data_IF_257243778219
#
_entry.id   IF_257243778219
#
_cell.length_a   1.000
_cell.length_b   1.000
_cell.length_c   1.000
_cell.angle_alpha   90.00
_cell.angle_beta   90.00
_cell.angle_gamma   90.00
#
_symmetry.space_group_name_H-M   'P 1'
#
loop_
_entity.id
_entity.type
_entity.pdbx_description
1 polymer ?
#
# COMPACT_ATOMS: atom_id res chain seq x y z
N UNK A 1 50.08 -14.81 10.67
CA UNK A 1 51.72 -14.97 10.30
C UNK A 1 51.68 -16.54 10.55
N UNK A 2 51.45 -16.96 11.39
CA UNK A 2 51.81 -18.59 11.77
C UNK A 2 51.19 -19.68 10.95
N UNK A 3 50.30 -19.03 9.99
CA UNK A 3 49.36 -20.21 9.35
C UNK A 3 50.30 -20.37 8.20
N UNK A 4 50.65 -19.11 7.31
CA UNK A 4 51.46 -18.78 6.10
C UNK A 4 53.00 -19.53 6.43
N UNK A 5 53.79 -19.63 7.43
CA UNK A 5 55.08 -20.14 8.13
C UNK A 5 54.75 -22.03 7.80
N UNK A 6 53.18 -22.32 8.92
CA UNK A 6 53.16 -23.92 8.43
C UNK A 6 52.61 -24.45 6.90
N UNK A 7 52.17 -23.24 5.90
CA UNK A 7 52.27 -23.39 4.27
C UNK A 7 53.51 -23.71 4.03
N UNK A 8 54.61 -22.79 4.02
CA UNK A 8 55.87 -23.27 3.74
C UNK A 8 56.41 -24.21 3.98
N UNK A 9 56.14 -24.73 5.31
CA UNK A 9 57.02 -26.10 5.94
C UNK A 9 56.05 -27.11 5.05
N UNK A 10 54.82 -26.73 5.28
CA UNK A 10 54.03 -28.08 4.06
C UNK A 10 54.79 -28.36 2.73
N UNK A 11 54.95 -27.12 2.43
CA UNK A 11 55.16 -26.90 0.95
C UNK A 11 56.67 -27.60 0.52
N UNK A 12 57.74 -27.27 1.38
CA UNK A 12 58.84 -27.69 1.45
C UNK A 12 59.37 -29.17 1.68
N UNK A 13 58.37 -29.74 2.92
CA UNK A 13 58.01 -31.54 3.39
C UNK A 13 57.63 -31.64 1.59
N UNK A 14 56.57 -30.98 1.01
CA UNK A 14 55.92 -31.76 -0.52
C UNK A 14 57.44 -32.03 -1.42
N UNK A 15 57.99 -30.99 -1.61
CA UNK A 15 58.93 -30.72 -1.85
C UNK A 15 60.40 -31.79 -2.04
N UNK A 16 60.59 -31.86 -0.53
CA UNK A 16 61.46 -32.90 -0.10
C UNK A 16 61.06 -34.22 -0.78
N UNK A 17 60.05 -34.52 -0.44
CA UNK A 17 59.14 -35.80 -0.69
C UNK A 17 59.44 -36.16 -2.56
N UNK A 18 58.97 -35.01 -3.01
CA UNK A 18 59.42 -35.24 -3.97
C UNK A 18 60.63 -35.67 -4.93
N UNK A 19 61.59 -35.30 -4.08
CA UNK A 19 63.17 -35.32 -4.90
C UNK A 19 63.27 -36.74 -4.29
N UNK A 20 63.26 -37.05 -3.06
CA UNK A 20 63.29 -38.57 -2.16
C UNK A 20 62.57 -39.46 -3.29
N UNK A 21 61.49 -39.33 -3.73
CA UNK A 21 60.83 -40.14 -4.63
C UNK A 21 61.21 -40.47 -6.25
N UNK A 22 61.41 -39.32 -6.50
CA UNK A 22 62.41 -39.44 -7.78
C UNK A 22 63.68 -39.66 -8.19
N UNK A 23 64.44 -39.51 -6.48
CA UNK A 23 66.07 -40.31 -6.15
C UNK A 23 66.07 -41.84 -5.95
N UNK A 24 64.95 -42.33 -5.29
CA UNK A 24 64.61 -43.78 -5.14
C UNK A 24 64.86 -44.44 -6.03
N UNK A 25 65.60 -45.46 -5.86
CA UNK A 25 65.76 -46.84 -7.28
C UNK A 25 64.51 -47.23 -7.90
N UNK A 26 63.37 -47.00 -6.93
CA UNK A 26 62.42 -47.91 -7.84
C UNK A 26 61.94 -47.96 -8.90
N UNK A 27 61.70 -48.70 -9.69
CA UNK A 27 61.87 -48.84 -10.61
C UNK A 27 60.17 -48.46 -11.62
N UNK A 28 59.27 -47.96 -10.74
CA UNK A 28 57.66 -47.98 -10.93
C UNK A 28 57.55 -46.41 -11.71
N UNK A 29 56.94 -46.06 -12.87
CA UNK A 29 56.80 -45.00 -14.06
C UNK A 29 56.24 -44.01 -13.12
N UNK A 30 54.66 -44.57 -12.64
CA UNK A 30 53.95 -44.18 -11.44
C UNK A 30 54.52 -43.52 -10.13
N UNK A 31 55.46 -44.20 -9.36
CA UNK A 31 56.23 -43.63 -8.35
C UNK A 31 56.62 -42.14 -8.91
N UNK A 32 57.69 -42.47 -9.79
CA UNK A 32 58.49 -41.56 -10.48
C UNK A 32 57.66 -40.52 -11.51
N UNK A 33 56.31 -40.56 -11.12
CA UNK A 33 55.90 -39.24 -12.10
C UNK A 33 54.73 -38.30 -10.76
N UNK A 34 54.78 -38.98 -9.73
CA UNK A 34 53.98 -38.51 -8.33
C UNK A 34 55.30 -37.92 -7.64
N UNK A 35 56.68 -38.22 -7.33
CA UNK A 35 57.66 -37.31 -7.50
C UNK A 35 57.64 -35.92 -7.81
N UNK A 36 58.02 -36.44 -9.69
CA UNK A 36 57.82 -35.04 -10.89
C UNK A 36 56.78 -33.89 -10.41
N UNK A 37 55.35 -34.33 -10.15
CA UNK A 37 54.42 -34.08 -9.46
C UNK A 37 54.06 -33.18 -8.50
N UNK A 38 54.75 -33.83 -7.24
CA UNK A 38 54.96 -33.05 -5.67
C UNK A 38 56.24 -32.23 -6.02
N UNK A 39 57.18 -31.81 -6.85
CA UNK A 39 58.23 -30.64 -6.89
C UNK A 39 57.20 -29.65 -7.74
N UNK A 40 56.55 -29.87 -8.83
CA UNK A 40 55.64 -29.06 -9.32
C UNK A 40 54.74 -28.21 -8.50
N UNK A 41 54.12 -28.98 -7.47
CA UNK A 41 53.09 -28.23 -6.76
C UNK A 41 53.53 -27.98 -5.84
N UNK A 42 54.93 -28.04 -4.94
CA UNK A 42 55.27 -27.10 -4.24
C UNK A 42 56.18 -25.82 -4.62
N UNK A 43 56.33 -25.89 -5.53
CA UNK A 43 57.29 -24.45 -6.22
C UNK A 43 55.78 -23.78 -6.68
N UNK A 44 54.78 -24.86 -6.93
CA UNK A 44 53.42 -23.24 -7.40
C UNK A 44 52.98 -22.73 -5.96
N UNK A 45 52.93 -23.65 -5.06
CA UNK A 45 52.25 -23.58 -3.50
C UNK A 45 53.99 -22.48 -3.03
N UNK A 46 54.63 -22.04 -3.35
CA UNK A 46 55.74 -21.13 -2.90
C UNK A 46 55.27 -20.09 -3.87
N UNK A 47 55.31 -20.19 -4.57
CA UNK A 47 54.71 -19.06 -5.71
C UNK A 47 53.43 -17.95 -5.02
N UNK A 48 52.16 -18.89 -4.78
CA UNK A 48 51.06 -18.71 -3.95
C UNK A 48 51.27 -18.16 -2.43
N UNK A 49 52.21 -18.32 -1.92
CA UNK A 49 52.53 -18.02 -0.71
C UNK A 49 53.69 -16.65 -0.91
N UNK A 50 54.32 -16.35 -1.77
CA UNK A 50 55.04 -15.23 -1.83
C UNK A 50 54.17 -14.25 -2.70
N UNK A 51 53.08 -14.17 -3.12
CA UNK A 51 51.95 -13.48 -4.15
C UNK A 51 50.76 -13.58 -3.07
N UNK A 52 50.43 -14.00 -1.51
CA UNK A 52 49.34 -13.23 -1.14
C UNK A 52 49.10 -12.17 -0.90
N UNK A 53 49.74 -11.17 -0.75
CA UNK A 53 49.62 -9.98 -0.94
C UNK A 53 48.85 -9.20 -1.51
N UNK A 54 49.30 -9.70 -2.86
CA UNK A 54 49.00 -9.46 -4.13
C UNK A 54 47.37 -9.76 -4.45
N UNK A 55 47.24 -10.73 -3.74
CA UNK A 55 46.44 -11.78 -3.91
C UNK A 55 44.73 -11.28 -3.02
N UNK A 56 45.02 -10.76 -1.69
CA UNK A 56 44.37 -9.78 -0.77
C UNK A 56 44.17 -8.00 -1.13
N UNK A 57 45.11 -7.69 -2.16
CA UNK A 57 44.86 -6.53 -2.66
C UNK A 57 44.09 -6.26 -3.90
N UNK A 58 44.48 -7.41 -4.67
CA UNK A 58 43.42 -7.43 -6.07
C UNK A 58 42.15 -6.97 -6.17
N UNK A 59 41.51 -7.56 -5.00
CA UNK A 59 40.08 -7.31 -4.81
C UNK A 59 40.01 -6.11 -4.41
N UNK A 60 40.45 -5.22 -3.67
CA UNK A 60 40.43 -4.10 -3.00
C UNK A 60 40.65 -3.08 -4.38
N UNK A 61 41.52 -3.28 -5.15
CA UNK A 61 41.97 -2.38 -6.44
C UNK A 61 41.20 -2.70 -7.50
N UNK A 62 40.56 -3.47 -7.74
CA UNK A 62 39.20 -4.08 -8.67
C UNK A 62 37.67 -3.36 -8.09
N UNK A 63 37.16 -2.77 -6.95
CA UNK A 63 36.18 -2.33 -5.95
C UNK A 63 36.86 -0.98 -6.38
N UNK A 64 38.02 -0.07 -6.24
CA UNK A 64 38.80 1.39 -6.35
C UNK A 64 38.04 1.81 -8.30
N UNK A 65 38.74 0.24 -8.90
CA UNK A 65 38.81 0.72 -10.57
C UNK A 65 37.25 0.84 -10.70
N UNK A 66 36.18 -0.03 -10.25
CA UNK A 66 34.65 0.03 -10.49
C UNK A 66 33.84 1.37 -9.77
N UNK A 67 34.74 2.26 -9.12
CA UNK A 67 34.00 2.69 -7.96
C UNK A 67 33.23 2.67 -7.33
N UNK A 68 33.27 1.73 -6.60
CA UNK A 68 32.32 0.26 -6.10
C UNK A 68 32.91 0.11 -4.47
N UNK A 69 32.24 0.19 -3.64
CA UNK A 69 32.29 0.51 -1.81
C UNK A 69 31.33 -0.48 -0.99
N UNK A 70 32.67 -1.22 -0.36
CA UNK A 70 31.19 -2.10 0.82
C UNK A 70 30.40 -1.39 1.28
N UNK A 71 30.70 0.16 1.94
CA UNK A 71 29.28 0.67 2.60
C UNK A 71 28.47 1.09 1.62
N UNK A 72 28.42 1.73 0.23
CA UNK A 72 27.42 1.55 -0.42
C UNK A 72 26.30 0.24 -0.65
N UNK A 73 27.24 -1.06 -0.33
CA UNK A 73 26.38 -2.50 0.06
C UNK A 73 25.77 -2.36 1.19
N UNK A 74 26.48 -2.10 1.85
CA UNK A 74 25.45 -2.18 3.00
C UNK A 74 24.38 -1.37 3.79
N UNK A 75 24.63 -0.21 3.12
CA UNK A 75 23.51 1.06 2.89
C UNK A 75 21.97 0.43 1.86
N UNK A 76 22.92 0.06 0.74
CA UNK A 76 21.67 -0.84 0.48
C UNK A 76 20.82 -1.66 0.58
N UNK A 77 21.44 -2.66 1.41
CA UNK A 77 20.70 -3.60 2.37
C UNK A 77 20.04 -3.07 3.36
N UNK A 78 20.74 -2.52 3.94
CA UNK A 78 19.91 -1.70 5.25
C UNK A 78 18.18 -0.91 5.05
N UNK A 79 19.01 -0.15 3.31
CA UNK A 79 17.80 0.85 3.46
C UNK A 79 16.06 -0.46 2.78
N UNK A 80 16.48 -1.23 1.96
CA UNK A 80 15.68 -2.02 1.56
C UNK A 80 15.25 -3.18 2.85
N UNK A 81 15.60 -3.27 3.28
CA UNK A 81 15.36 -4.18 4.65
C UNK A 81 14.07 -3.35 5.63
N UNK A 82 14.24 -1.90 5.92
CA UNK A 82 13.40 -0.74 6.37
C UNK A 82 12.29 -0.95 5.46
N UNK A 83 12.45 -0.91 4.06
CA UNK A 83 11.32 -0.98 3.34
C UNK A 83 10.48 -1.96 3.43
N UNK A 84 10.74 -3.16 3.52
CA UNK A 84 10.32 -4.51 3.80
C UNK A 84 9.38 -4.46 5.75
N UNK A 85 10.17 -3.99 6.42
CA UNK A 85 9.44 -3.72 7.89
C UNK A 85 8.63 -2.74 7.62
N UNK A 86 8.65 -1.72 7.27
CA UNK A 86 7.39 -0.35 6.84
C UNK A 86 5.96 -1.36 6.30
N UNK A 87 6.60 -2.19 5.21
CA UNK A 87 5.73 -2.53 4.51
C UNK A 87 4.88 -3.78 5.29
N UNK A 88 5.36 -4.63 6.00
CA UNK A 88 5.03 -5.97 6.69
C UNK A 88 4.71 -5.54 8.25
N UNK A 89 5.13 -4.23 8.76
CA UNK A 89 4.03 -3.91 10.10
C UNK A 89 2.99 -2.71 9.94
N UNK A 90 2.96 -2.32 8.33
CA UNK A 90 1.27 -1.71 8.34
C UNK A 90 0.54 -2.95 7.74
N UNK A 91 1.24 -3.84 7.04
CA UNK A 91 -0.04 -5.05 6.32
C UNK A 91 -0.33 -6.05 7.43
N UNK A 92 -0.04 -6.26 8.77
CA UNK A 92 -0.07 -7.15 10.08
C UNK A 92 -1.13 -6.40 10.74
N UNK A 93 -0.70 -4.98 10.90
CA UNK A 93 -1.76 -4.01 11.77
C UNK A 93 -2.77 -3.80 10.90
N UNK A 94 -2.92 -3.91 9.45
CA UNK A 94 -4.57 -3.91 8.75
C UNK A 94 -4.97 -5.64 8.88
N UNK A 95 -4.06 -6.59 8.83
CA UNK A 95 -4.54 -7.71 9.02
C UNK A 95 -5.60 -7.91 10.45
N UNK A 96 -4.63 -7.48 11.34
CA UNK A 96 -5.60 -7.24 12.57
C UNK A 96 -6.55 -6.78 13.03
N UNK A 97 -6.92 -5.73 12.19
CA UNK A 97 -7.84 -4.64 12.21
C UNK A 97 -9.12 -5.00 11.14
N UNK A 98 -8.56 -6.13 10.62
CA UNK A 98 -9.58 -6.35 9.31
C UNK A 98 -10.14 -7.75 9.96
N UNK A 99 -9.60 -8.48 11.19
CA UNK A 99 -10.16 -9.62 11.88
C UNK A 99 -11.31 -9.15 13.04
N UNK A 100 -11.05 -8.22 12.99
CA UNK A 100 -12.07 -7.24 13.92
C UNK A 100 -13.51 -7.01 13.55
N UNK A 101 -13.49 -6.60 12.03
CA UNK A 101 -14.80 -6.11 11.28
C UNK A 101 -15.40 -7.41 10.66
N UNK A 102 -16.28 -7.26 9.84
CA UNK A 102 -16.85 -8.42 8.96
C UNK A 102 -16.68 -8.72 7.82
N UNK A 103 -15.27 -7.78 7.57
CA UNK A 103 -14.00 -8.24 6.46
C UNK A 103 -13.33 -9.44 6.66
N UNK A 104 -13.36 -10.26 7.51
CA UNK A 104 -12.56 -11.62 7.73
C UNK A 104 -12.02 -12.06 6.69
N UNK A 105 -12.58 -12.35 5.61
CA UNK A 105 -12.68 -12.83 4.49
C UNK A 105 -11.49 -12.17 3.85
N UNK A 106 -10.74 -11.48 4.17
CA UNK A 106 -9.61 -10.06 3.37
C UNK A 106 -8.26 -10.72 4.09
N UNK A 107 -8.40 -11.14 5.31
CA UNK A 107 -7.44 -11.72 6.10
C UNK A 107 -6.25 -12.82 5.52
N UNK A 108 -6.98 -14.08 4.50
CA UNK A 108 -6.14 -14.61 3.91
C UNK A 108 -5.47 -14.71 2.65
N UNK A 109 -5.83 -13.53 1.96
CA UNK A 109 -4.90 -13.05 0.92
C UNK A 109 -3.91 -12.04 1.37
N UNK A 110 -4.16 -11.17 2.20
CA UNK A 110 -3.13 -10.31 2.87
C UNK A 110 -2.23 -11.11 3.76
N UNK A 111 -2.34 -12.49 4.69
CA UNK A 111 -1.51 -13.28 5.29
C UNK A 111 -0.90 -14.30 4.26
N UNK A 112 -0.88 -14.20 2.63
CA UNK A 112 -0.23 -14.74 1.77
C UNK A 112 0.86 -13.67 1.10
N UNK A 113 0.32 -12.39 1.17
CA UNK A 113 1.39 -11.35 0.57
C UNK A 113 2.43 -10.85 2.13
N UNK A 114 2.05 -11.22 3.69
CA UNK A 114 2.74 -11.11 4.52
C UNK A 114 3.91 -12.55 4.32
N UNK A 115 3.49 -13.61 4.24
CA UNK A 115 4.02 -14.79 4.13
C UNK A 115 5.12 -14.42 3.04
N UNK A 116 4.86 -13.75 1.80
CA UNK A 116 5.69 -13.19 0.57
C UNK A 116 6.99 -12.41 1.39
N UNK A 117 6.98 -11.76 2.11
CA UNK A 117 7.03 -10.79 2.79
C UNK A 117 8.42 -11.68 3.82
N UNK A 118 8.05 -12.05 4.46
CA UNK A 118 9.25 -12.81 5.61
C UNK A 118 9.84 -13.66 4.31
N UNK A 119 9.57 -14.19 3.87
CA UNK A 119 10.01 -15.24 2.52
C UNK A 119 11.21 -14.24 2.54
N UNK A 120 11.05 -12.62 1.71
CA UNK A 120 11.96 -11.62 1.12
C UNK A 120 13.24 -11.46 2.17
N UNK A 121 12.48 -11.06 3.25
CA UNK A 121 13.33 -10.87 4.49
C UNK A 121 14.23 -12.00 4.80
N UNK A 122 14.19 -13.27 4.83
CA UNK A 122 14.89 -14.14 5.09
C UNK A 122 16.16 -14.37 4.34
N UNK A 123 15.45 -14.40 3.28
CA UNK A 123 16.91 -14.16 1.54
C UNK A 123 17.83 -12.92 1.53
N UNK A 124 16.96 -11.70 2.15
CA UNK A 124 18.19 -10.29 2.88
C UNK A 124 19.05 -10.71 3.84
N UNK A 125 18.95 -11.42 4.98
CA UNK A 125 18.94 -11.47 6.13
C UNK A 125 20.00 -12.47 5.44
N UNK A 126 20.34 -13.33 4.62
CA UNK A 126 20.78 -14.91 4.66
C UNK A 126 22.19 -14.03 3.80
N UNK A 127 21.73 -13.10 2.59
CA UNK A 127 22.97 -12.32 1.78
C UNK A 127 23.53 -11.10 2.75
N UNK A 128 22.93 -11.19 3.72
CA UNK A 128 23.44 -9.74 4.78
C UNK A 128 24.63 -10.75 5.84
N UNK A 129 24.27 -12.35 6.65
CA UNK A 129 25.32 -12.80 7.03
C UNK A 129 26.14 -13.46 5.97
N UNK A 130 26.14 -13.71 4.83
CA UNK A 130 27.23 -14.66 3.71
C UNK A 130 27.86 -13.24 3.53
N UNK A 131 27.26 -12.01 2.97
CA UNK A 131 28.38 -10.96 3.13
C UNK A 131 29.09 -10.46 4.15
N UNK A 132 28.42 -10.22 5.35
CA UNK A 132 29.65 -10.12 6.42
C UNK A 132 30.77 -10.99 6.61
N UNK A 133 30.09 -12.48 6.44
CA UNK A 133 31.12 -13.68 6.29
C UNK A 133 32.40 -13.33 5.35
N UNK A 134 32.10 -12.93 3.76
CA UNK A 134 33.27 -12.82 2.40
C UNK A 134 34.12 -11.28 3.19
N UNK A 135 33.34 -10.53 3.77
CA UNK A 135 33.97 -9.31 4.10
C UNK A 135 35.17 -9.52 5.58
N UNK A 136 34.60 -10.04 6.66
CA UNK A 136 35.25 -10.11 7.88
C UNK A 136 36.46 -11.16 7.61
N UNK A 137 35.72 -11.76 6.96
CA UNK A 137 36.64 -13.05 6.83
C UNK A 137 37.94 -13.00 5.92
N UNK A 138 37.86 -12.35 4.47
CA UNK A 138 38.37 -12.60 3.46
C UNK A 138 40.15 -12.93 3.29
N UNK A 139 40.19 -12.05 4.39
CA UNK A 139 41.93 -12.20 4.16
C UNK A 139 42.30 -13.99 4.88
N UNK A 140 41.75 -14.06 5.97
CA UNK A 140 41.90 -15.36 6.33
C UNK A 140 41.13 -16.30 5.35
N UNK A 141 40.31 -16.25 4.68
CA UNK A 141 39.86 -17.32 3.48
C UNK A 141 41.27 -17.70 2.86
N UNK A 142 41.74 -16.51 2.28
CA UNK A 142 43.04 -16.38 1.31
C UNK A 142 43.94 -17.24 1.60
N UNK A 143 44.09 -17.19 3.34
CA UNK A 143 45.22 -17.44 3.91
C UNK A 143 44.71 -19.37 4.02
N UNK A 144 43.79 -19.81 4.54
CA UNK A 144 43.27 -20.79 4.49
C UNK A 144 43.42 -21.97 3.87
N UNK A 145 42.64 -20.78 2.36
CA UNK A 145 43.33 -21.66 0.88
C UNK A 145 44.63 -21.90 0.56
N UNK A 146 45.70 -21.01 0.89
CA UNK A 146 46.97 -21.58 0.33
C UNK A 146 47.69 -22.45 1.54
N UNK A 147 47.04 -22.63 2.74
CA UNK A 147 47.52 -23.43 3.80
C UNK A 147 46.61 -24.89 3.31
N UNK A 148 45.26 -25.26 2.68
CA UNK A 148 44.98 -26.26 2.22
C UNK A 148 46.00 -26.22 0.99
N UNK A 149 46.05 -25.78 -0.22
CA UNK A 149 46.91 -26.15 -1.35
C UNK A 149 48.30 -26.26 -0.84
N UNK A 150 48.88 -26.06 0.01
CA UNK A 150 50.20 -26.62 0.21
C UNK A 150 50.37 -27.90 0.91
N UNK A 151 48.88 -29.01 1.31
CA UNK A 151 49.02 -29.98 1.53
C UNK A 151 49.63 -31.19 0.80
N UNK A 152 50.31 -32.29 0.97
CA UNK A 152 51.23 -33.25 0.52
C UNK A 152 49.94 -34.02 -0.31
N UNK A 153 50.44 -34.35 -1.37
CA UNK A 153 49.86 -35.20 -2.37
C UNK A 153 48.29 -35.09 -3.07
N UNK A 154 48.24 -33.81 -2.93
CA UNK A 154 47.07 -32.45 -3.60
C UNK A 154 45.67 -32.57 -3.29
N UNK A 155 45.88 -33.47 -1.73
CA UNK A 155 44.55 -33.70 -0.92
C UNK A 155 44.02 -32.53 -0.77
N UNK A 156 44.68 -31.49 -0.17
CA UNK A 156 43.35 -30.01 -0.08
C UNK A 156 43.75 -29.26 -1.48
N UNK A 157 44.18 -29.94 -2.74
CA UNK A 157 44.51 -28.40 -3.72
C UNK A 157 43.00 -28.14 -4.37
N UNK A 158 42.18 -28.73 -4.68
CA UNK A 158 40.94 -28.42 -5.01
C UNK A 158 39.77 -27.36 -4.19
N UNK A 159 40.05 -27.76 -2.88
CA UNK A 159 39.36 -26.80 -1.53
C UNK A 159 40.15 -25.50 -1.05
N UNK A 160 41.64 -25.89 -1.33
CA UNK A 160 42.92 -24.43 -1.35
C UNK A 160 42.37 -23.50 -2.03
N UNK A 161 42.33 -23.96 -3.54
CA UNK A 161 42.09 -23.21 -4.76
C UNK A 161 40.80 -22.26 -5.17
N UNK A 162 39.87 -23.42 -4.24
CA UNK A 162 38.43 -22.81 -3.98
C UNK A 162 38.27 -21.59 -3.27
N UNK A 163 38.82 -21.54 -2.27
CA UNK A 163 39.09 -20.32 -0.98
C UNK A 163 39.93 -19.19 -1.44
N UNK A 164 40.62 -19.82 -2.20
CA UNK A 164 41.15 -18.71 -3.00
C UNK A 164 40.85 -18.07 -3.95
N UNK A 165 39.38 -18.20 -4.72
CA UNK A 165 38.76 -18.29 -5.68
C UNK A 165 38.29 -17.47 -5.09
N UNK A 166 36.94 -17.56 -4.44
CA UNK A 166 35.99 -17.61 -3.54
C UNK A 166 36.17 -16.12 -2.61
N UNK A 167 37.37 -15.76 -1.81
CA UNK A 167 38.15 -14.68 -1.43
C UNK A 167 38.42 -13.64 -2.12
N UNK A 168 38.40 -13.62 -4.06
CA UNK A 168 38.66 -12.36 -4.63
C UNK A 168 37.16 -12.37 -4.79
N UNK A 169 36.57 -13.44 -5.78
CA UNK A 169 35.06 -13.09 -6.41
C UNK A 169 34.32 -12.83 -5.64
N UNK A 170 34.17 -13.74 -4.80
CA UNK A 170 32.82 -13.13 -3.90
C UNK A 170 33.20 -11.73 -3.09
N UNK A 171 34.15 -11.20 -2.56
CA UNK A 171 34.75 -10.17 -2.34
C UNK A 171 34.68 -9.03 -3.24
N UNK A 172 34.79 -9.15 -4.33
CA UNK A 172 34.40 -8.10 -5.39
C UNK A 172 33.01 -7.84 -6.08
N UNK A 173 32.59 -9.28 -5.72
CA UNK A 173 31.35 -9.56 -5.91
C UNK A 173 29.68 -9.18 -5.17
N UNK A 174 29.95 -8.89 -4.14
CA UNK A 174 28.77 -8.48 -3.34
C UNK A 174 28.74 -6.80 -3.29
N UNK A 175 29.48 -6.65 -3.54
CA UNK A 175 29.37 -4.59 -4.10
C UNK A 175 29.04 -4.87 -4.81
N UNK A 176 28.66 -5.33 -5.91
CA UNK A 176 27.91 -4.72 -7.65
C UNK A 176 26.73 -5.61 -7.75
N UNK A 177 26.15 -6.11 -6.93
CA UNK A 177 24.77 -7.01 -6.72
C UNK A 177 24.12 -5.69 -6.88
N UNK A 178 24.39 -4.65 -5.81
CA UNK A 178 22.62 -3.36 -6.30
C UNK A 178 23.00 -2.76 -8.00
N UNK A 179 24.19 -2.85 -8.63
CA UNK A 179 23.82 -2.56 -9.97
C UNK A 179 23.85 -3.77 -10.90
N UNK A 180 23.67 -5.02 -10.32
CA UNK A 180 23.02 -6.28 -11.25
C UNK A 180 21.72 -5.86 -10.93
N UNK A 181 21.17 -5.84 -9.90
CA UNK A 181 19.47 -5.66 -9.36
C UNK A 181 18.59 -4.31 -10.17
N UNK A 182 19.55 -3.54 -9.74
CA UNK A 182 19.21 -1.98 -10.67
C UNK A 182 19.09 -2.60 -11.95
N UNK A 183 19.87 -3.06 -13.13
CA UNK A 183 19.81 -3.38 -14.40
C UNK A 183 18.28 -4.04 -14.81
N UNK A 184 17.94 -5.18 -13.46
CA UNK A 184 16.76 -5.62 -14.04
C UNK A 184 15.56 -5.24 -13.17
N UNK A 185 15.73 -4.60 -12.04
CA UNK A 185 14.56 -4.05 -11.77
C UNK A 185 13.53 -3.39 -12.47
N UNK A 186 12.41 -3.58 -12.73
CA UNK A 186 11.64 -3.08 -14.17
C UNK A 186 10.24 -1.73 -13.04
N UNK A 187 10.82 -0.40 -13.32
CA UNK A 187 10.03 0.89 -13.03
C UNK A 187 8.60 0.32 -12.93
N UNK A 188 8.05 -0.38 -11.96
CA UNK A 188 6.99 -0.52 -11.84
C UNK A 188 6.07 0.57 -11.35
N UNK A 189 4.85 1.05 -12.15
CA UNK A 189 4.50 2.67 -11.83
C UNK A 189 4.22 2.35 -10.04
N UNK A 190 4.79 3.19 -9.20
CA UNK A 190 3.94 3.02 -7.63
C UNK A 190 2.94 3.61 -7.86
N UNK A 191 1.20 2.55 -8.53
CA UNK A 191 0.15 3.10 -7.85
C UNK A 191 -0.04 2.79 -6.45
N UNK A 192 0.01 4.20 -5.96
CA UNK A 192 -0.18 4.52 -4.51
C UNK A 192 -1.18 3.81 -3.93
N UNK A 193 -0.80 2.99 -3.25
CA UNK A 193 -1.66 1.97 -2.62
C UNK A 193 -2.94 2.38 -1.88
N UNK A 194 -3.10 3.62 -1.97
CA UNK A 194 -4.66 4.35 -1.30
C UNK A 194 -4.82 5.77 -2.13
N UNK A 195 -5.12 5.42 -3.16
CA UNK A 195 -5.62 7.13 -3.62
C UNK A 195 -7.20 7.49 -3.47
N UNK A 196 -7.16 8.23 -1.54
CA UNK A 196 -8.60 8.00 -1.40
C UNK A 196 -8.73 9.22 -2.16
N UNK A 197 -10.21 8.96 -3.26
CA UNK A 197 -10.85 10.08 -3.91
C UNK A 197 -11.56 10.97 -3.00
N UNK A 198 -11.59 12.11 -2.97
CA UNK A 198 -12.81 12.42 -1.85
C UNK A 198 -14.13 13.12 -2.74
N UNK A 199 -14.97 12.77 -2.23
CA UNK A 199 -16.09 13.86 -2.83
C UNK A 199 -17.15 14.58 -1.66
N UNK A 200 -16.93 15.46 -2.01
CA UNK A 200 -18.07 16.66 -1.03
C UNK A 200 -19.55 16.85 -1.79
N UNK A 201 -21.07 16.51 -1.32
CA UNK A 201 -21.96 16.40 -1.50
C UNK A 201 -22.61 17.34 -0.65
N UNK A 202 -22.83 18.39 -1.35
CA UNK A 202 -24.24 19.79 -0.84
C UNK A 202 -25.61 19.25 -0.94
N UNK A 203 -26.15 19.67 0.05
CA UNK A 203 -27.96 19.10 -0.06
C UNK A 203 -27.86 20.33 -0.28
N UNK A 204 -28.90 21.50 -1.46
CA UNK A 204 -29.42 22.58 -1.22
C UNK A 204 -31.04 22.86 -0.93
N UNK A 205 -31.81 23.18 -0.62
CA UNK A 205 -33.05 23.83 -0.85
C UNK A 205 -33.69 24.12 -1.69
N UNK A 206 -34.73 24.70 -2.83
CA UNK A 206 -34.91 25.27 -3.74
C UNK A 206 -34.38 26.99 -3.81
N UNK A 207 -33.81 27.37 -2.72
CA UNK A 207 -33.48 28.75 -2.96
C UNK A 207 -31.57 28.77 -2.74
N UNK A 208 -31.05 27.36 -2.91
CA UNK A 208 -29.72 27.04 -2.86
C UNK A 208 -29.66 27.32 -1.37
N UNK A 209 -30.21 27.20 -0.44
CA UNK A 209 -29.68 27.10 1.06
C UNK A 209 -29.18 25.68 1.65
N UNK A 210 -27.92 25.55 2.17
CA UNK A 210 -27.40 24.21 2.59
C UNK A 210 -28.68 23.18 3.68
N UNK A 211 -29.18 22.30 3.41
CA UNK A 211 -30.19 21.82 4.07
C UNK A 211 -29.42 21.25 5.34
N UNK A 212 -29.85 21.54 6.63
CA UNK A 212 -29.11 21.15 7.64
C UNK A 212 -29.27 19.83 8.44
N UNK A 213 -28.16 18.85 8.51
CA UNK A 213 -28.06 17.59 8.99
C UNK A 213 -28.68 16.36 7.40
N UNK A 214 -28.63 16.38 6.29
CA UNK A 214 -29.60 15.77 5.60
C UNK A 214 -29.37 14.21 5.84
N UNK A 215 -29.99 13.29 5.51
CA UNK A 215 -29.68 11.79 5.79
C UNK A 215 -29.88 11.04 4.45
N UNK A 216 -28.40 11.29 3.69
CA UNK A 216 -28.29 10.72 2.06
C UNK A 216 -28.34 9.28 2.40
N UNK A 217 -29.12 8.61 1.32
CA UNK A 217 -29.16 7.49 0.80
C UNK A 217 -28.38 7.26 -0.35
N UNK A 218 -27.56 6.10 -0.37
CA UNK A 218 -26.81 5.94 -1.56
C UNK A 218 -27.25 4.73 -2.17
N UNK A 219 -27.69 4.48 -3.83
CA UNK A 219 -28.07 3.09 -4.45
C UNK A 219 -27.08 3.12 -5.68
N UNK A 220 -26.93 2.05 -6.04
CA UNK A 220 -26.78 1.37 -6.97
C UNK A 220 -27.37 1.55 -8.23
N UNK A 221 -27.23 1.50 -9.62
CA UNK A 221 -28.09 2.09 -10.88
C UNK A 221 -29.27 1.18 -10.73
N UNK A 222 -28.46 -0.74 -10.38
CA UNK A 222 -29.21 -1.50 -10.61
C UNK A 222 -29.88 -2.40 -9.23
N UNK A 223 -29.77 -1.66 -8.07
CA UNK A 223 -30.66 -1.97 -6.92
C UNK A 223 -31.44 -0.70 -5.89
N UNK A 224 -32.28 -0.67 -6.18
CA UNK A 224 -32.83 0.52 -5.96
C UNK A 224 -33.80 0.27 -4.50
N UNK A 225 -33.65 -0.77 -4.11
CA UNK A 225 -34.53 -1.87 -2.55
C UNK A 225 -33.58 -1.87 -1.45
N UNK A 226 -32.30 -1.61 -1.74
CA UNK A 226 -31.33 -1.88 -0.47
C UNK A 226 -30.39 -0.28 -0.47
N UNK A 227 -30.31 0.86 0.36
CA UNK A 227 -29.19 1.79 -0.23
C UNK A 227 -27.51 0.77 0.52
N UNK A 228 -26.82 1.14 -0.65
CA UNK A 228 -24.97 0.52 -0.11
C UNK A 228 -24.22 1.42 0.95
N UNK A 229 -25.37 2.76 1.32
CA UNK A 229 -24.60 3.77 2.49
C UNK A 229 -25.68 4.64 2.89
N UNK A 230 -25.84 5.33 3.62
CA UNK A 230 -26.14 6.43 4.58
C UNK A 230 -25.59 7.19 5.41
N UNK A 231 -25.41 8.37 4.98
CA UNK A 231 -24.39 9.30 5.46
C UNK A 231 -24.85 10.01 5.97
N UNK A 232 -24.73 10.89 7.22
CA UNK A 232 -25.18 12.07 7.75
C UNK A 232 -24.46 13.02 6.86
N UNK A 233 -25.28 14.39 6.61
CA UNK A 233 -24.38 15.84 6.56
C UNK A 233 -24.56 16.63 8.05
N UNK A 234 -23.47 17.59 7.85
CA UNK A 234 -23.67 18.92 8.29
C UNK A 234 -24.24 19.88 8.67
N UNK A 235 -24.57 20.44 9.19
CA UNK A 235 -25.32 21.47 9.57
C UNK A 235 -25.41 22.92 8.34
N UNK A 236 -24.27 22.77 7.48
CA UNK A 236 -24.44 23.40 6.40
C UNK A 236 -24.99 22.36 5.54
N UNK A 237 -25.39 20.63 5.45
CA UNK A 237 -25.85 19.87 4.83
C UNK A 237 -24.85 19.74 3.99
N UNK A 238 -23.38 19.48 3.87
CA UNK A 238 -22.37 19.29 3.13
C UNK A 238 -22.24 17.92 3.87
N UNK A 239 -21.69 16.66 3.42
CA UNK A 239 -21.14 15.15 3.72
C UNK A 239 -20.17 15.11 2.53
N UNK A 240 -19.62 14.49 3.45
CA UNK A 240 -17.69 13.60 2.61
C UNK A 240 -18.01 12.76 2.55
N UNK A 241 -18.02 11.59 1.07
CA UNK A 241 -18.05 10.58 0.57
C UNK A 241 -16.67 10.43 0.32
N UNK A 242 -15.57 9.05 0.61
CA UNK A 242 -14.11 9.14 0.69
C UNK A 242 -13.39 9.24 1.75
N UNK A 243 -12.27 10.09 1.20
CA UNK A 243 -11.25 10.50 2.61
C UNK A 243 -10.89 9.41 3.47
N UNK A 244 -10.51 8.09 2.75
CA UNK A 244 -10.31 6.96 3.90
C UNK A 244 -11.49 6.17 4.70
N UNK A 245 -12.47 6.73 4.63
CA UNK A 245 -13.57 6.43 5.97
C UNK A 245 -14.69 5.53 4.64
N UNK A 246 -14.42 5.52 2.98
CA UNK A 246 -15.47 4.73 2.29
C UNK A 246 -14.75 4.05 1.35
N UNK A 247 -14.90 2.91 0.66
CA UNK A 247 -14.40 2.08 -0.17
C UNK A 247 -14.78 2.26 -1.35
N UNK A 248 -14.55 3.32 -2.60
CA UNK A 248 -14.99 4.08 -3.65
C UNK A 248 -14.18 3.64 -5.01
N UNK A 249 -15.20 3.12 -6.19
CA UNK A 249 -14.81 2.62 -7.52
C UNK A 249 -13.74 3.62 -7.85
N UNK A 250 -12.63 2.97 -8.60
CA UNK A 250 -11.55 3.89 -8.89
C UNK A 250 -11.87 4.70 -10.30
N UNK A 251 -12.84 3.80 -11.00
CA UNK A 251 -13.06 4.16 -12.11
C UNK A 251 -14.38 5.43 -12.10
N UNK A 252 -14.90 5.96 -13.38
CA UNK A 252 -16.18 6.98 -13.39
C UNK A 252 -17.32 6.23 -12.76
N UNK A 253 -17.69 6.37 -11.59
CA UNK A 253 -18.54 6.03 -11.53
C UNK A 253 -20.04 6.84 -11.19
N UNK A 254 -21.18 6.31 -11.05
CA UNK A 254 -22.54 7.39 -11.04
C UNK A 254 -23.52 6.38 -9.79
N UNK A 255 -24.00 6.89 -8.63
CA UNK A 255 -24.43 6.45 -7.35
C UNK A 255 -26.05 7.02 -7.53
N UNK A 256 -27.16 6.90 -7.78
CA UNK A 256 -28.37 7.11 -7.38
C UNK A 256 -28.77 7.47 -5.95
N UNK A 257 -29.44 8.80 -5.68
CA UNK A 257 -29.23 9.35 -4.17
C UNK A 257 -30.86 9.36 -4.11
N UNK A 258 -31.21 9.60 -2.97
CA UNK A 258 -32.22 9.62 -2.19
C UNK A 258 -32.40 10.71 -0.95
N UNK A 259 -32.55 11.56 -0.64
CA UNK A 259 -32.69 12.08 0.20
C UNK A 259 -33.43 11.99 1.60
N UNK A 260 -33.52 12.00 3.11
CA UNK A 260 -34.24 11.41 4.16
C UNK A 260 -33.97 12.98 4.75
N UNK A 261 -35.31 13.98 4.97
CA UNK A 261 -35.12 14.59 6.12
C UNK A 261 -36.28 15.37 6.90
N UNK A 262 -36.64 15.18 7.82
CA UNK A 262 -38.05 15.36 9.07
C UNK A 262 -38.57 14.68 8.28
N UNK A 263 -38.23 13.46 8.80
CA UNK A 263 -39.22 12.05 8.55
C UNK A 263 -39.80 11.91 6.78
N UNK A 264 -39.28 12.86 5.90
CA UNK A 264 -40.12 12.34 4.88
C UNK A 264 -38.66 12.00 3.53
N UNK A 265 -38.96 11.93 2.47
CA UNK A 265 -38.06 11.13 1.67
C UNK A 265 -38.06 12.04 0.27
N UNK A 266 -37.12 12.69 -0.27
CA UNK A 266 -37.36 13.41 -1.28
C UNK A 266 -36.60 12.73 -2.49
N UNK A 267 -36.49 12.85 -3.80
CA UNK A 267 -35.48 12.57 -4.96
C UNK A 267 -35.05 13.59 -5.20
N UNK A 268 -33.83 14.26 -4.93
CA UNK A 268 -33.14 15.22 -5.57
C UNK A 268 -33.09 15.65 -7.19
N UNK A 269 -32.65 16.48 -7.83
CA UNK A 269 -32.08 17.28 -8.57
C UNK A 269 -31.09 17.52 -8.80
N UNK A 270 -29.80 16.94 -9.57
CA UNK A 270 -29.89 15.43 -10.36
C UNK A 270 -30.32 14.66 -9.04
N UNK A 271 -30.73 13.29 -9.59
CA UNK A 271 -31.26 11.61 -8.62
C UNK A 271 -29.79 11.33 -8.52
N UNK A 272 -28.45 11.59 -8.79
CA UNK A 272 -27.85 10.84 -9.20
C UNK A 272 -26.37 11.76 -8.92
N UNK A 273 -25.09 11.13 -8.08
CA UNK A 273 -23.87 11.75 -7.94
C UNK A 273 -23.03 11.05 -9.02
N UNK A 274 -22.30 11.97 -9.94
CA UNK A 274 -20.84 11.10 -10.42
C UNK A 274 -19.32 11.75 -9.97
N UNK A 275 -18.92 10.75 -9.97
CA UNK A 275 -17.29 10.77 -9.27
C UNK A 275 -16.73 11.86 -10.15
N UNK A 276 -17.22 12.59 -11.74
CA UNK A 276 -16.24 13.34 -12.18
C UNK A 276 -16.09 14.01 -11.61
N UNK A 277 -17.17 14.61 -10.71
CA UNK A 277 -16.76 16.41 -10.28
C UNK A 277 -16.21 16.07 -8.69
N UNK A 278 -15.59 16.74 -8.17
CA UNK A 278 -15.12 16.82 -6.50
C UNK A 278 -15.88 16.90 -5.86
N UNK A 279 -17.13 17.99 -6.67
CA UNK A 279 -18.22 18.53 -5.83
C UNK A 279 -19.72 18.26 -6.50
N UNK A 280 -20.45 17.82 -5.51
CA UNK A 280 -21.64 17.30 -6.20
C UNK A 280 -22.88 18.06 -5.59
N UNK A 281 -23.65 18.78 -6.30
CA UNK A 281 -24.72 19.84 -5.46
C UNK A 281 -26.26 18.92 -5.86
N UNK A 282 -27.25 18.68 -4.71
CA UNK A 282 -28.54 18.28 -5.15
C UNK A 282 -29.10 18.79 -4.32
N UNK A 283 -30.00 19.29 -5.14
CA UNK A 283 -31.08 20.24 -4.83
C UNK A 283 -32.15 19.37 -4.81
N UNK A 284 -32.94 19.86 -3.94
CA UNK A 284 -35.00 19.28 -3.47
C UNK A 284 -35.53 20.60 -3.94
N UNK A 285 -36.15 20.24 -4.97
CA UNK A 285 -37.12 21.48 -5.29
C UNK A 285 -38.18 21.66 -4.78
N UNK A 286 -38.74 20.77 -4.07
CA UNK A 286 -39.90 20.57 -3.25
C UNK A 286 -40.33 20.75 -2.04
N UNK A 287 -38.75 21.40 -1.71
CA UNK A 287 -38.47 21.51 -0.54
C UNK A 287 -37.98 23.22 0.15
N UNK A 288 -38.63 24.16 0.75
CA UNK A 288 -38.21 25.44 1.14
C UNK A 288 -37.78 25.48 2.51
N UNK A 289 -36.48 25.81 3.19
CA UNK A 289 -35.86 26.07 4.22
C UNK A 289 -36.20 27.10 4.97
N UNK A 290 -36.84 27.16 6.37
CA UNK A 290 -36.28 28.54 6.71
C UNK A 290 -36.04 27.95 8.18
N UNK A 291 -35.03 28.75 9.21
CA UNK A 291 -34.40 28.69 10.44
C UNK A 291 -35.47 28.51 11.47
N UNK A 292 -35.07 26.47 12.01
CA UNK A 292 -36.24 25.85 12.31
C UNK A 292 -37.57 25.34 11.96
N UNK A 293 -37.68 25.98 10.55
CA UNK A 293 -39.09 25.18 10.47
C UNK A 293 -38.89 25.03 9.03
N UNK A 294 -39.72 24.28 8.09
CA UNK A 294 -39.55 23.66 6.48
C UNK A 294 -40.90 23.93 6.22
N UNK A 295 -40.84 24.37 4.43
CA UNK A 295 -42.48 24.14 3.72
C UNK A 295 -42.45 23.32 2.86
N UNK A 296 -43.29 22.30 2.62
CA UNK A 296 -43.27 21.05 1.76
C UNK A 296 -44.36 21.76 0.56
N UNK A 297 -43.79 21.15 -0.81
CA UNK A 297 -44.53 21.29 -1.68
C UNK A 297 -45.34 19.92 -1.89
N UNK A 298 -46.31 19.90 -1.78
CA UNK A 298 -47.33 18.70 -2.22
C UNK A 298 -48.03 19.22 -3.06
N UNK A 299 -47.75 18.64 -4.40
CA UNK A 299 -48.36 19.17 -5.76
C UNK A 299 -47.92 19.91 -6.57
N UNK A 300 -48.70 20.30 -7.67
CA UNK A 300 -48.24 21.16 -8.23
C UNK A 300 -48.33 23.05 -7.72
N UNK A 301 -47.54 23.52 -7.28
CA UNK A 301 -47.00 24.09 -5.93
C UNK A 301 -46.07 24.49 -6.87
N UNK A 302 -45.44 25.94 -6.99
CA UNK A 302 -44.28 27.35 -6.93
C UNK A 302 -44.22 27.91 -6.20
N UNK A 303 -43.01 27.79 -5.25
CA UNK A 303 -42.62 29.00 -4.61
C UNK A 303 -42.02 29.80 -5.37
N UNK A 304 -42.61 31.39 -5.53
CA UNK A 304 -42.11 32.16 -6.48
C UNK A 304 -41.17 33.25 -5.90
N UNK A 305 -41.11 33.34 -4.70
CA UNK A 305 -40.43 34.50 -3.61
C UNK A 305 -40.39 34.07 -2.39
N UNK A 306 -39.34 34.58 -2.32
CA UNK A 306 -39.12 34.03 -0.27
C UNK A 306 -38.52 35.01 0.14
N UNK A 307 -39.29 36.51 1.16
CA UNK A 307 -38.60 37.25 1.67
C UNK A 307 -38.56 36.88 3.20
N UNK A 308 -37.67 36.58 4.00
CA UNK A 308 -37.19 36.29 5.46
C UNK A 308 -36.08 37.09 6.08
N UNK A 309 -37.12 37.85 6.92
CA UNK A 309 -36.19 38.37 7.91
C UNK A 309 -36.66 38.05 9.40
N UNK A 310 -35.52 38.34 10.82
CA UNK A 310 -35.34 37.12 11.53
C UNK A 310 -36.78 37.04 12.49
N UNK A 311 -37.59 35.89 12.11
CA UNK A 311 -39.15 35.82 12.92
C UNK A 311 -40.15 35.65 11.98
N UNK A 312 -39.71 36.31 10.72
CA UNK A 312 -41.28 36.34 9.72
C UNK A 312 -40.63 36.04 8.56
N UNK A 313 -41.56 35.35 7.68
CA UNK A 313 -41.25 34.63 6.38
C UNK A 313 -42.14 35.19 5.95
N UNK A 314 -42.09 35.97 4.52
CA UNK A 314 -42.97 36.46 3.58
C UNK A 314 -42.66 35.23 2.32
N UNK A 315 -43.80 34.50 1.94
CA UNK A 315 -43.55 33.82 0.70
C UNK A 315 -44.59 33.91 0.06
N UNK A 316 -44.26 34.14 -1.42
CA UNK A 316 -45.13 34.12 -2.53
C UNK A 316 -45.23 32.76 -2.89
N UNK A 317 -46.29 32.10 -2.97
CA UNK A 317 -46.82 31.01 -3.69
C UNK A 317 -47.76 30.71 -5.12
N UNK A 318 -47.74 30.25 -6.11
CA UNK A 318 -48.37 29.84 -7.24
C UNK A 318 -49.40 28.44 -7.49
N UNK A 319 -50.06 28.56 -7.15
CA UNK A 319 -50.78 27.34 -7.10
C UNK A 319 -51.61 26.45 -8.16
N UNK A 320 -51.61 25.44 -8.94
CA UNK A 320 -51.92 25.62 -10.37
C UNK A 320 -53.21 24.80 -10.45
N UNK A 321 -53.73 24.17 -9.47
CA UNK A 321 -54.35 23.27 -9.04
C UNK A 321 -54.75 23.25 -7.11
N UNK A 322 -55.97 22.50 -6.90
CA UNK A 322 -55.86 22.61 -5.22
C UNK A 322 -55.82 21.78 -5.02
N UNK A 323 -54.06 22.49 -4.13
CA UNK A 323 -52.71 21.83 -3.45
C UNK A 323 -52.86 22.10 -2.19
N UNK A 324 -52.11 21.65 -1.29
CA UNK A 324 -52.06 21.43 -0.07
C UNK A 324 -49.92 21.50 0.18
N UNK A 325 -49.97 22.80 0.84
CA UNK A 325 -48.36 23.10 1.57
C UNK A 325 -48.44 22.95 2.79
N UNK A 326 -47.35 21.96 2.97
CA UNK A 326 -47.15 21.13 4.54
C UNK A 326 -45.85 21.74 5.37
N UNK A 327 -46.30 22.45 6.47
CA UNK A 327 -45.46 23.07 7.04
C UNK A 327 -44.87 21.98 8.33
N UNK A 328 -43.33 22.06 8.26
CA UNK A 328 -42.78 21.18 9.31
C UNK A 328 -42.40 21.84 10.30
N UNK A 329 -42.51 21.67 11.46
CA UNK A 329 -41.38 22.56 12.95
C UNK A 329 -40.91 21.60 13.60
N UNK A 330 -39.46 22.19 14.13
CA UNK A 330 -39.25 21.95 15.26
C UNK A 330 -40.22 21.94 16.46
N UNK A 331 -39.97 21.07 17.62
CA UNK A 331 -41.00 20.70 18.64
C UNK A 331 -40.27 22.68 19.44
N UNK A 332 -39.49 22.84 19.58
CA UNK A 332 -39.15 24.08 20.18
C UNK A 332 -39.15 25.08 19.16
N UNK A 333 -39.79 25.43 17.76
CA UNK A 333 -39.87 25.94 16.91
C UNK A 333 -41.41 26.70 17.54
N UNK A 334 -41.34 28.09 18.12
CA UNK A 334 -43.16 28.33 17.96
C UNK A 334 -43.51 29.11 16.85
N UNK A 335 -44.57 28.91 16.22
CA UNK A 335 -45.11 29.35 15.51
C UNK A 335 -46.64 29.80 15.71
N UNK A 336 -46.47 31.83 16.06
CA UNK A 336 -47.56 32.31 16.33
C UNK A 336 -48.92 32.46 15.80
N UNK A 337 -48.86 32.67 14.54
CA UNK A 337 -49.56 32.80 13.41
C UNK A 337 -49.58 32.21 12.39
N UNK A 338 -50.30 31.77 11.32
CA UNK A 338 -50.27 31.64 9.70
C UNK A 338 -51.22 32.82 9.18
N UNK A 339 -50.75 33.28 7.89
CA UNK A 339 -51.34 34.05 7.26
C UNK A 339 -51.65 33.72 5.83
N UNK A 340 -53.02 33.53 4.90
CA UNK A 340 -52.97 32.82 3.73
C UNK A 340 -54.19 33.91 3.55
N UNK A 341 -53.18 34.82 2.50
CA UNK A 341 -54.16 35.78 1.74
C UNK A 341 -54.51 37.53 2.34
N UNK A 342 -53.82 37.42 3.43
CA UNK A 342 -53.95 38.86 4.43
C UNK A 342 -54.64 38.09 5.38
N UNK A 343 -55.56 36.65 5.52
CA UNK A 343 -56.68 36.33 6.56
C UNK A 343 -55.29 35.03 7.82
N UNK A 344 -55.30 34.91 8.51
CA UNK A 344 -55.22 33.97 9.48
C UNK A 344 -56.13 32.84 9.33
N UNK A 345 -55.36 31.76 9.63
CA UNK A 345 -55.38 30.62 9.16
C UNK A 345 -54.93 29.45 10.81
N UNK A 346 -55.89 28.78 11.23
CA UNK A 346 -55.18 28.16 12.13
C UNK A 346 -54.96 26.88 11.71
N UNK A 347 -53.84 26.68 12.18
CA UNK A 347 -52.73 25.16 11.85
C UNK A 347 -53.27 23.95 12.96
N UNK A 348 -53.52 23.04 12.69
CA UNK A 348 -53.83 21.94 12.96
C UNK A 348 -52.53 20.75 13.40
N UNK A 349 -51.79 21.16 14.43
CA UNK A 349 -50.21 20.08 14.36
C UNK A 349 -50.38 19.32 14.97
N UNK A 350 -49.45 18.42 14.16
CA UNK A 350 -49.60 16.70 14.45
C UNK A 350 -48.20 16.27 14.99
N UNK A 351 -47.94 16.13 16.11
CA UNK A 351 -46.75 15.50 16.77
C UNK A 351 -45.94 14.15 16.66
N UNK A 352 -44.93 14.32 15.87
CA UNK A 352 -44.29 13.25 15.14
C UNK A 352 -43.07 12.57 16.00
N UNK A 353 -42.34 11.48 15.80
CA UNK A 353 -40.70 11.56 15.58
C UNK A 353 -39.82 11.26 15.08
N UNK A 354 -38.77 11.85 14.70
CA UNK A 354 -38.03 11.50 13.33
C UNK A 354 -36.77 11.46 14.08
N UNK A 355 -36.08 10.20 13.84
CA UNK A 355 -34.69 9.54 14.46
C UNK A 355 -34.47 10.61 15.79
N UNK A 356 -34.77 10.45 16.68
CA UNK A 356 -35.08 11.17 18.13
C UNK A 356 -35.41 12.36 18.35
N UNK A 357 -35.85 12.91 17.00
CA UNK A 357 -36.19 14.92 17.01
C UNK A 357 -37.99 14.62 17.16
N UNK A 358 -38.31 15.59 17.72
CA UNK A 358 -39.41 15.78 17.90
C UNK A 358 -40.11 16.75 17.27
N UNK A 359 -40.89 16.53 16.25
CA UNK A 359 -41.09 17.28 14.54
C UNK A 359 -43.28 17.59 14.71
N UNK A 360 -43.32 18.67 14.53
CA UNK A 360 -44.82 19.01 14.49
C UNK A 360 -45.27 19.50 13.04
N UNK A 361 -46.27 18.55 12.54
CA UNK A 361 -46.33 18.73 10.90
C UNK A 361 -47.88 19.61 11.23
N UNK A 362 -48.02 20.70 9.73
CA UNK A 362 -49.42 20.84 9.66
C UNK A 362 -49.60 21.70 8.12
N UNK A 363 -50.92 20.84 7.72
CA UNK A 363 -51.24 20.97 6.06
C UNK A 363 -51.93 22.24 5.69
N UNK A 364 -51.78 22.73 5.02
CA UNK A 364 -52.49 24.22 4.36
C UNK A 364 -53.16 23.87 3.28
N UNK A 365 -54.36 24.33 3.37
CA UNK A 365 -54.69 24.11 1.37
C UNK A 365 -54.90 25.57 0.88
N UNK A 366 -54.20 24.97 -0.18
CA UNK A 366 -54.19 26.49 -1.31
C UNK A 366 -55.40 25.98 -2.67
N UNK A 367 -56.13 27.41 -2.56
CA UNK A 367 -57.10 26.75 -3.72
C UNK A 367 -55.87 27.22 -4.61
N UNK A 368 -56.95 26.67 -6.04
CA UNK A 368 -56.10 26.75 -7.17
C UNK A 368 -56.69 27.34 -8.38
N UNK A 369 -56.60 28.26 -8.41
CA UNK A 369 -56.91 29.36 -9.39
C UNK A 369 -55.72 30.23 -10.22
N UNK A 370 -54.54 29.49 -10.40
CA UNK A 370 -53.55 30.20 -11.44
C UNK A 370 -52.86 31.22 -10.56
N UNK A 371 -52.96 31.46 -9.52
CA UNK A 371 -53.10 32.96 -8.59
C UNK A 371 -52.09 33.10 -8.03
N UNK A 372 -51.19 34.33 -7.63
CA UNK A 372 -50.49 34.19 -6.74
C UNK A 372 -51.16 34.45 -5.20
N UNK A 373 -50.76 33.36 -4.10
CA UNK A 373 -51.00 33.27 -2.58
C UNK A 373 -50.06 34.10 -2.13
N UNK A 374 -50.02 34.76 -1.20
CA UNK A 374 -49.36 35.34 0.39
C UNK A 374 -49.46 34.12 0.93
N UNK A 375 -48.19 33.92 1.43
CA UNK A 375 -47.73 33.32 2.81
C UNK A 375 -46.99 34.14 3.68
N UNK A 376 -47.79 34.27 4.84
CA UNK A 376 -47.24 35.18 5.67
C UNK A 376 -46.66 34.20 7.17
N UNK A 377 -45.98 33.85 7.96
CA UNK A 377 -45.33 33.22 9.03
C UNK A 377 -44.57 33.96 9.76
N UNK A 378 -45.13 34.19 10.63
CA UNK A 378 -44.76 34.54 12.31
C UNK A 378 -44.19 33.62 13.36
N UNK A 379 -42.49 33.43 13.91
CA UNK A 379 -42.30 32.56 14.19
C UNK A 379 -41.06 32.55 15.18
N UNK A 380 -41.14 32.13 16.45
CA UNK A 380 -39.41 31.75 16.84
C UNK A 380 -38.77 31.06 16.19
N UNK A 381 -37.51 31.41 15.75
CA UNK A 381 -36.55 29.94 14.88
C UNK A 381 -35.74 29.59 16.23
N UNK A 382 -35.53 28.61 15.92
CA UNK A 382 -35.06 27.33 16.55
C UNK A 382 -33.54 27.22 15.97
N UNK A 383 -32.48 26.67 16.55
CA UNK A 383 -31.26 25.74 15.70
C UNK A 383 -32.01 24.31 15.61
N UNK A 384 -31.28 23.99 14.40
CA UNK A 384 -31.40 22.31 13.77
C UNK A 384 -30.51 21.47 14.82
N UNK A 385 -31.22 20.21 15.29
CA UNK A 385 -30.75 19.35 16.10
C UNK A 385 -29.80 18.26 15.03
N UNK A 386 -29.31 17.80 15.37
CA UNK A 386 -28.60 16.71 14.79
C UNK A 386 -29.75 15.20 15.14
N UNK A 387 -29.98 14.26 14.05
CA UNK A 387 -30.32 13.10 14.27
C UNK A 387 -30.01 11.76 14.85
N UNK A 388 -30.26 11.34 15.16
CA UNK A 388 -29.64 10.04 16.03
C UNK A 388 -29.37 8.87 14.42
N UNK A 389 -28.39 8.43 13.88
CA UNK A 389 -28.84 7.42 13.00
C UNK A 389 -27.24 6.61 12.76
N UNK A 390 -27.48 5.60 12.14
CA UNK A 390 -26.40 4.94 12.22
C UNK A 390 -25.65 5.22 11.08
N UNK A 391 -24.74 5.43 10.93
CA UNK A 391 -24.34 5.71 9.44
C UNK A 391 -23.67 4.50 9.23
N UNK A 392 -24.09 4.22 7.79
CA UNK A 392 -23.15 2.93 6.74
C UNK A 392 -22.82 3.89 5.92
N UNK A 393 -21.18 3.73 5.82
CA UNK A 393 -20.08 3.95 4.96
C UNK A 393 -20.26 2.83 3.58
N UNK A 394 -19.87 3.71 2.40
CA UNK A 394 -19.78 2.89 1.21
C UNK A 394 -18.80 2.14 0.99
N UNK A 395 -18.88 0.53 0.58
CA UNK A 395 -17.97 -0.36 0.12
C UNK A 395 -18.84 -1.18 -1.21
N UNK A 396 -17.57 -0.94 -2.22
CA UNK A 396 -17.82 -1.07 -3.03
C UNK A 396 -16.75 -3.00 -3.43
N UNK A 397 -17.26 -3.83 -3.47
CA UNK A 397 -16.68 -5.37 -3.38
C UNK A 397 -15.73 -5.38 -4.64
N UNK A 398 -15.58 -4.61 -5.60
CA UNK A 398 -14.94 -5.06 -6.96
C UNK A 398 -13.58 -4.44 -6.57
N UNK A 399 -13.82 -3.12 -6.06
CA UNK A 399 -12.61 -2.17 -5.58
C UNK A 399 -11.48 -3.30 -4.82
N UNK A 400 -12.47 -3.69 -3.72
CA UNK A 400 -11.69 -4.32 -2.80
C UNK A 400 -10.83 -5.36 -3.18
N UNK A 401 -11.22 -6.02 -4.55
CA UNK A 401 -10.39 -7.31 -5.37
C UNK A 401 -9.38 -6.68 -5.96
N UNK A 402 -9.45 -5.78 -6.59
CA UNK A 402 -8.79 -4.60 -7.17
C UNK A 402 -7.23 -4.05 -6.57
N UNK A 403 -7.79 -3.75 -5.14
CA UNK A 403 -6.66 -3.41 -4.38
C UNK A 403 -5.13 -4.43 -3.59
N UNK A 404 -6.46 -5.65 -3.55
CA UNK A 404 -5.99 -7.11 -3.29
C UNK A 404 -5.09 -7.75 -4.04
N UNK A 405 -5.60 -7.44 -5.71
CA UNK A 405 -4.52 -7.66 -6.57
C UNK A 405 -3.32 -6.75 -7.07
N UNK A 406 -3.56 -5.50 -6.41
CA UNK A 406 -2.62 -4.31 -6.31
C UNK A 406 -1.11 -4.77 -5.09
N UNK A 407 -1.86 -5.64 -4.47
CA UNK A 407 -1.09 -5.66 -2.80
C UNK A 407 -0.37 -7.31 -3.23
N UNK A 408 -1.08 -8.09 -4.27
CA UNK A 408 -0.51 -8.94 -4.48
C UNK A 408 1.06 -9.38 -5.75
N UNK A 409 0.60 -8.42 -6.65
CA UNK A 409 1.55 -8.13 -7.00
C UNK A 409 2.76 -7.33 -6.68
N UNK A 410 2.52 -5.80 -5.72
CA UNK A 410 3.84 -5.67 -5.32
C UNK A 410 3.92 -6.41 -4.38
N UNK A 411 3.97 -7.75 -4.13
CA UNK A 411 4.75 -8.66 -2.94
C UNK A 411 5.17 -9.91 -4.01
N UNK A 412 5.24 -9.52 -4.70
CA UNK A 412 5.60 -10.75 -6.11
C UNK A 412 6.98 -10.33 -6.79
N UNK A 413 6.71 -8.89 -6.92
CA UNK A 413 8.06 -7.54 -6.99
C UNK A 413 8.74 -7.76 -6.14
N UNK A 414 8.95 -8.13 -4.96
CA UNK A 414 9.79 -8.34 -3.62
C UNK A 414 10.03 -9.25 -4.14
N UNK A 415 9.60 -10.49 -3.78
CA UNK A 415 10.41 -11.65 -4.42
C UNK A 415 10.96 -11.35 -5.48
N UNK A 416 10.64 -11.05 -6.36
CA UNK A 416 11.72 -10.98 -7.97
C UNK A 416 12.96 -10.16 -7.13
N UNK A 417 13.29 -8.85 -6.94
CA UNK A 417 14.15 -8.41 -6.94
C UNK A 417 14.90 -8.72 -5.53
N UNK A 418 14.17 -9.54 -4.51
CA UNK A 418 14.85 -9.44 -3.04
C UNK A 418 15.42 -11.34 -3.07
N UNK A 419 14.83 -11.95 -3.75
CA UNK A 419 15.09 -13.21 -3.74
C UNK A 419 15.73 -13.74 -5.12
N UNK A 420 14.79 -13.88 -6.05
CA UNK A 420 15.24 -14.02 -7.23
C UNK A 420 16.31 -13.79 -8.03
N UNK A 421 16.36 -12.47 -7.78
CA UNK A 421 17.80 -11.58 -8.76
C UNK A 421 18.74 -12.07 -7.95
N UNK A 422 18.52 -11.41 -6.01
CA UNK A 422 20.20 -11.90 -5.97
C UNK A 422 20.02 -13.16 -5.42
N UNK A 423 19.43 -14.18 -6.08
CA UNK A 423 19.66 -15.69 -5.67
C UNK A 423 20.59 -16.38 -6.93
N UNK A 424 20.01 -15.53 -8.08
CA UNK A 424 20.45 -15.61 -9.43
C UNK A 424 22.03 -15.20 -9.42
N UNK A 425 22.54 -14.02 -8.90
CA UNK A 425 23.72 -13.50 -8.75
C UNK A 425 24.32 -14.13 -7.42
N UNK A 426 23.95 -15.06 -6.78
CA UNK A 426 24.99 -15.66 -5.77
C UNK A 426 25.09 -17.03 -6.71
N UNK A 427 24.53 -17.90 -7.33
CA UNK A 427 24.71 -18.86 -8.48
C UNK A 427 25.69 -18.06 -9.39
N UNK A 428 25.78 -16.91 -10.06
CA UNK A 428 26.87 -16.36 -10.97
C UNK A 428 28.06 -16.59 -10.09
N UNK A 429 28.04 -15.51 -9.48
CA UNK A 429 29.19 -15.98 -8.01
C UNK A 429 29.76 -16.69 -8.04
N UNK A 430 29.12 -18.26 -7.24
CA UNK A 430 29.94 -19.31 -7.33
C UNK A 430 30.08 -20.22 -8.15
N UNK A 431 29.73 -20.28 -9.47
CA UNK A 431 30.02 -20.32 -10.74
C UNK A 431 31.48 -19.78 -11.38
N UNK A 432 31.90 -18.42 -11.36
CA UNK A 432 32.83 -17.49 -11.38
C UNK A 432 33.96 -17.95 -10.51
N UNK A 433 33.70 -18.38 -9.35
CA UNK A 433 34.23 -18.76 -7.83
C UNK A 433 35.03 -20.40 -8.52
N UNK A 434 33.83 -21.00 -9.16
CA UNK A 434 34.53 -22.49 -9.57
C UNK A 434 34.99 -22.16 -10.47
N UNK A 435 34.80 -21.65 -11.66
CA UNK A 435 35.65 -21.34 -12.72
C UNK A 435 36.86 -21.48 -12.56
N UNK A 436 37.27 -20.27 -11.65
CA UNK A 436 38.57 -19.40 -11.02
C UNK A 436 39.41 -21.01 -10.41
N UNK A 437 38.75 -21.41 -9.78
CA UNK A 437 39.36 -22.60 -8.37
C UNK A 437 39.62 -23.37 -9.70
N UNK A 438 39.07 -23.91 -10.76
CA UNK A 438 39.38 -24.85 -11.64
C UNK A 438 40.93 -24.25 -12.24
N UNK A 439 40.95 -23.06 -12.63
CA UNK A 439 42.25 -22.39 -12.84
C UNK A 439 43.15 -22.72 -11.65
N UNK A 440 43.48 -22.42 -10.94
CA UNK A 440 44.61 -22.20 -9.96
C UNK A 440 44.60 -23.74 -9.73
N UNK A 441 43.44 -24.86 -9.18
CA UNK A 441 43.67 -25.79 -8.91
C UNK A 441 44.23 -26.67 -10.00
N UNK A 442 44.17 -26.26 -11.12
CA UNK A 442 44.43 -27.37 -12.63
C UNK A 442 43.31 -28.59 -12.51
N UNK A 443 43.27 -28.91 -13.88
CA UNK A 443 42.04 -29.76 -14.22
C UNK A 443 42.22 -31.24 -13.08
N UNK A 444 40.96 -32.03 -12.95
CA UNK A 444 41.15 -33.37 -12.22
C UNK A 444 42.00 -34.07 -12.40
N UNK A 445 42.74 -34.43 -11.39
CA UNK A 445 43.19 -35.92 -11.42
C UNK A 445 42.33 -36.77 -11.89
N UNK A 446 42.14 -37.70 -12.67
CA UNK A 446 41.43 -39.12 -13.83
C UNK A 446 42.43 -39.77 -12.29
N UNK A 447 41.68 -40.31 -11.16
CA UNK A 447 41.87 -41.19 -11.01
C UNK A 447 41.35 -42.52 -11.60
N UNK A 448 42.45 -42.68 -12.28
CA UNK A 448 42.41 -44.45 -13.21
C UNK A 448 43.06 -44.84 -12.36
#
# INVERSE_FOLDING_TARGET
MDYLVIAYNLALLSYSLGVLLLASPIPSKSVKSWGSKLISDSLMTAILISSITLIQGIGAYILKVLNVSWEEFFTWLYVRTLTLVSFYTVLTQVASYLKHVELSFLTSPIGYVVSLISLSFTSLRTIYVLSNVIYAFKDKLAVLGVLLYSLPFRVGKGVGSFFIAASIVMFVGFPLMPHFIQSFEASYPSKTLLESKTITVNVVDVNGRGLPYPIVKFYLVRELNNPIGVVLGDVEGKLIIGDGLDVLPKENFTLQVQIEYLGMSFTPVPDYITSEFEINTLSIPQLLMLPGLALLRNGDVEFVDVLYDYGSADITVKAFTNSKVTLVKYLKTNVTYVEVNGRETSCIWSDETWYGISISTCSIELNGSDSYTSLKLIYTPSQPSAPNVGEVRLIYKESIIDDLTNLINVAVTYIYTYIFLPGVYVVILTSMTHALSKVLGGSRLRLM
#
